data_IF_372968693564
#
_entry.id   IF_372968693564
#
_cell.length_a   1.000
_cell.length_b   1.000
_cell.length_c   1.000
_cell.angle_alpha   90.00
_cell.angle_beta   90.00
_cell.angle_gamma   90.00
#
_symmetry.space_group_name_H-M   'P 1'
#
loop_
_entity.id
_entity.type
_entity.pdbx_description
1 polymer ?
#
# COMPACT_ATOMS: atom_id res chain seq x y z
N UNK A 1 -46.89 26.19 28.75
CA UNK A 1 -45.50 26.64 29.04
C UNK A 1 -44.82 26.43 27.60
N UNK A 2 -44.90 27.16 26.56
CA UNK A 2 -44.58 27.48 25.28
C UNK A 2 -43.24 27.80 24.94
N UNK A 3 -42.46 26.88 24.51
CA UNK A 3 -41.21 27.35 24.30
C UNK A 3 -40.94 27.37 22.43
N UNK A 4 -40.74 28.66 22.15
CA UNK A 4 -40.36 29.01 20.56
C UNK A 4 -39.30 29.11 20.67
N UNK A 5 -38.45 28.68 19.63
CA UNK A 5 -37.07 28.68 19.17
C UNK A 5 -36.93 28.91 17.46
N UNK A 6 -36.71 30.37 17.05
CA UNK A 6 -36.31 30.59 15.61
C UNK A 6 -35.73 29.67 14.54
N UNK A 7 -35.88 29.23 13.57
CA UNK A 7 -35.17 29.57 12.64
C UNK A 7 -34.27 30.87 12.02
N UNK A 8 -33.32 30.65 12.00
CA UNK A 8 -32.67 32.06 10.98
C UNK A 8 -31.61 31.06 10.32
N UNK A 9 -32.31 31.37 9.23
CA UNK A 9 -31.34 30.99 7.71
C UNK A 9 -30.13 31.97 7.42
N UNK A 10 -29.18 31.43 7.08
CA UNK A 10 -27.74 32.00 6.76
C UNK A 10 -27.54 31.64 5.47
N UNK A 11 -28.19 33.15 4.62
CA UNK A 11 -28.27 33.21 3.11
C UNK A 11 -26.57 34.22 2.19
N UNK A 12 -26.15 33.27 1.86
CA UNK A 12 -24.28 34.13 1.22
C UNK A 12 -24.40 33.79 -0.19
N UNK A 13 -25.31 33.71 -0.93
CA UNK A 13 -24.99 33.98 -2.27
C UNK A 13 -24.03 35.19 -2.62
N UNK A 14 -22.72 35.28 -2.81
CA UNK A 14 -22.40 36.11 -3.78
C UNK A 14 -21.78 36.12 -5.04
N UNK A 15 -23.02 35.94 -6.27
CA UNK A 15 -22.13 36.41 -7.23
C UNK A 15 -21.70 37.48 -7.66
N UNK A 16 -20.71 38.46 -8.17
CA UNK A 16 -20.56 38.69 -9.24
C UNK A 16 -18.54 39.48 -9.07
N UNK A 17 -18.34 39.48 -9.75
CA UNK A 17 -16.89 39.56 -9.89
C UNK A 17 -16.31 39.13 -11.01
N UNK A 18 -16.42 39.49 -12.19
CA UNK A 18 -15.06 39.33 -13.40
C UNK A 18 -13.83 38.05 -13.71
N UNK A 19 -13.89 37.22 -14.45
CA UNK A 19 -13.94 38.12 -15.89
C UNK A 19 -12.86 38.72 -16.62
N UNK A 20 -11.35 38.03 -16.55
CA UNK A 20 -10.56 38.59 -16.84
C UNK A 20 -9.12 37.32 -17.37
N UNK A 21 -8.71 37.80 -18.55
CA UNK A 21 -7.34 37.18 -19.49
C UNK A 21 -7.34 35.93 -19.56
N UNK A 22 -7.89 35.16 -20.60
CA UNK A 22 -6.86 35.50 -22.18
C UNK A 22 -5.47 34.74 -22.09
N UNK A 23 -5.37 33.94 -22.98
CA UNK A 23 -4.32 33.54 -23.90
C UNK A 23 -2.98 32.93 -23.06
N UNK A 24 -2.67 31.88 -23.15
CA UNK A 24 -1.10 31.56 -23.94
C UNK A 24 -1.33 30.18 -25.34
N UNK A 25 -1.60 30.34 -26.24
CA UNK A 25 -1.06 29.87 -27.53
C UNK A 25 0.52 29.93 -27.26
N UNK A 26 0.65 28.60 -28.21
CA UNK A 26 2.37 28.31 -28.82
C UNK A 26 3.27 27.10 -28.55
N UNK A 27 3.73 26.25 -29.16
CA UNK A 27 4.01 25.92 -30.65
C UNK A 27 3.94 24.46 -30.65
N UNK A 28 3.03 24.33 -32.27
CA UNK A 28 3.21 23.34 -32.61
C UNK A 28 4.62 22.83 -33.75
N UNK A 29 5.59 21.86 -33.48
CA UNK A 29 6.76 21.36 -33.37
C UNK A 29 6.63 20.33 -34.50
N UNK A 30 5.97 20.16 -35.74
CA UNK A 30 6.17 19.70 -36.66
C UNK A 30 7.15 19.78 -37.59
N UNK A 31 8.41 18.63 -37.81
CA UNK A 31 8.92 17.99 -38.72
C UNK A 31 10.40 17.31 -38.87
N UNK A 32 9.98 15.96 -39.07
CA UNK A 32 11.42 15.20 -39.68
C UNK A 32 11.20 13.92 -39.91
N UNK A 33 10.27 13.24 -41.17
CA UNK A 33 10.53 12.19 -41.44
C UNK A 33 11.55 11.63 -42.22
N UNK A 34 12.44 10.39 -41.78
CA UNK A 34 13.03 10.10 -42.62
C UNK A 34 13.43 8.53 -41.80
N UNK A 35 13.52 7.31 -42.69
CA UNK A 35 12.98 6.33 -42.51
C UNK A 35 14.71 5.17 -43.09
N UNK A 36 15.60 5.11 -42.16
CA UNK A 36 16.75 4.60 -42.80
C UNK A 36 16.48 2.95 -41.31
N UNK A 37 16.27 2.13 -42.95
CA UNK A 37 16.29 1.05 -42.22
C UNK A 37 17.97 0.08 -42.69
N UNK A 38 18.82 0.36 -41.72
CA UNK A 38 20.18 -0.17 -41.79
C UNK A 38 20.39 -1.26 -40.07
N UNK A 39 20.53 -2.54 -39.98
CA UNK A 39 20.67 -3.16 -39.10
C UNK A 39 22.12 -3.54 -38.97
N UNK A 40 23.15 -3.35 -38.25
CA UNK A 40 24.21 -4.35 -37.68
C UNK A 40 24.34 -5.37 -36.59
N UNK A 41 24.07 -6.09 -36.80
CA UNK A 41 24.27 -7.11 -35.77
C UNK A 41 25.69 -6.89 -35.57
N UNK A 42 26.24 -6.11 -34.51
CA UNK A 42 27.44 -6.18 -34.15
C UNK A 42 27.32 -6.37 -32.44
N UNK A 43 27.86 -7.35 -31.81
CA UNK A 43 28.46 -7.86 -31.19
C UNK A 43 28.99 -6.34 -30.08
N UNK A 44 28.49 -6.09 -28.44
CA UNK A 44 28.94 -4.97 -27.95
C UNK A 44 28.50 -5.76 -26.58
N UNK A 45 29.00 -6.95 -26.83
CA UNK A 45 29.59 -7.23 -24.96
C UNK A 45 30.27 -6.22 -24.14
N UNK A 46 29.73 -4.67 -23.78
CA UNK A 46 29.86 -4.06 -23.15
C UNK A 46 28.81 -3.30 -21.98
N UNK A 47 29.01 -4.21 -20.67
CA UNK A 47 29.00 -3.67 -19.52
C UNK A 47 27.82 -2.06 -19.01
N UNK A 48 26.61 -2.88 -19.77
CA UNK A 48 25.21 -1.80 -19.55
C UNK A 48 24.20 -2.60 -19.43
N UNK A 49 23.94 -3.82 -18.65
CA UNK A 49 23.00 -4.14 -18.44
C UNK A 49 22.41 -4.04 -16.43
N UNK A 50 21.66 -3.48 -16.30
CA UNK A 50 20.33 -3.42 -16.94
C UNK A 50 19.24 -3.05 -15.55
N UNK A 51 19.47 -1.85 -15.01
CA UNK A 51 18.36 -1.27 -14.12
C UNK A 51 16.72 -1.43 -14.42
N UNK A 52 16.13 -2.11 -14.73
CA UNK A 52 14.96 -2.57 -15.42
C UNK A 52 14.64 -4.25 -15.58
N UNK A 53 14.99 -4.59 -14.90
CA UNK A 53 14.71 -6.52 -15.01
C UNK A 53 15.10 -7.12 -13.77
N UNK A 54 15.52 -6.37 -12.73
CA UNK A 54 15.72 -7.16 -11.46
C UNK A 54 14.78 -7.45 -10.05
N UNK A 55 13.39 -6.34 -10.63
CA UNK A 55 12.09 -6.30 -9.93
C UNK A 55 11.32 -7.95 -9.54
N UNK A 56 11.56 -8.51 -10.76
CA UNK A 56 10.65 -10.33 -11.13
C UNK A 56 11.59 -11.20 -10.54
N UNK A 57 12.90 -11.21 -9.69
CA UNK A 57 13.65 -12.00 -8.82
C UNK A 57 13.75 -11.55 -7.73
N UNK A 58 13.18 -10.52 -7.38
CA UNK A 58 12.92 -9.79 -5.57
C UNK A 58 11.96 -10.18 -4.72
N UNK A 59 10.63 -10.66 -5.92
CA UNK A 59 9.52 -11.14 -5.22
C UNK A 59 9.98 -12.55 -4.33
N UNK A 60 10.90 -13.09 -4.38
CA UNK A 60 11.07 -14.39 -3.88
C UNK A 60 11.99 -14.16 -2.69
N UNK A 61 12.54 -13.29 -2.27
CA UNK A 61 13.34 -12.75 -1.16
C UNK A 61 12.62 -11.66 -0.42
N UNK A 62 11.23 -11.19 -0.59
CA UNK A 62 10.58 -10.64 0.39
C UNK A 62 10.14 -11.52 1.87
N UNK A 63 10.01 -13.03 1.32
CA UNK A 63 9.44 -13.62 2.33
C UNK A 63 10.64 -14.32 3.25
N UNK A 64 11.94 -14.11 3.10
CA UNK A 64 12.82 -14.81 4.06
C UNK A 64 12.44 -13.81 5.16
N UNK A 65 12.46 -15.17 6.33
CA UNK A 65 12.32 -14.40 7.86
C UNK A 65 12.99 -13.25 8.15
N UNK A 66 13.00 -12.25 9.10
CA UNK A 66 14.07 -11.43 9.61
C UNK A 66 14.99 -12.66 9.66
N UNK A 67 16.33 -12.37 9.19
CA UNK A 67 17.38 -13.35 8.78
C UNK A 67 17.30 -14.05 10.35
N UNK A 68 17.75 -15.34 10.72
CA UNK A 68 18.14 -15.75 11.51
C UNK A 68 19.56 -15.59 12.43
N UNK A 69 20.12 -14.57 11.22
CA UNK A 69 21.48 -14.43 11.05
C UNK A 69 21.48 -12.73 11.73
N UNK A 70 20.39 -12.26 11.82
CA UNK A 70 20.24 -11.07 13.09
C UNK A 70 20.09 -11.04 13.83
N UNK A 71 20.95 -9.91 14.97
CA UNK A 71 21.57 -9.86 16.54
C UNK A 71 20.17 -10.11 16.92
N UNK A 72 19.72 -10.87 18.24
CA UNK A 72 18.57 -10.61 19.11
C UNK A 72 18.48 -9.08 19.13
N UNK A 73 19.18 -8.41 19.95
CA UNK A 73 18.94 -7.16 20.41
C UNK A 73 18.56 -6.12 19.05
N UNK A 74 19.34 -6.30 17.56
CA UNK A 74 18.72 -5.50 16.71
C UNK A 74 17.47 -6.17 16.12
N UNK A 75 16.93 -6.98 16.29
CA UNK A 75 15.18 -7.73 16.29
C UNK A 75 14.64 -7.02 17.49
N UNK A 76 14.83 -6.95 18.48
CA UNK A 76 14.30 -5.69 19.41
C UNK A 76 14.36 -4.47 19.33
N UNK A 77 15.15 -3.97 18.67
CA UNK A 77 15.14 -2.62 18.64
C UNK A 77 14.29 -2.52 17.27
N UNK A 78 14.00 -3.12 16.46
CA UNK A 78 13.28 -3.31 15.41
C UNK A 78 11.40 -3.61 15.69
N UNK A 79 11.51 -4.33 16.40
CA UNK A 79 10.09 -4.21 16.69
C UNK A 79 9.60 -3.37 17.48
N UNK A 80 10.49 -2.79 18.71
CA UNK A 80 10.30 -1.34 19.50
C UNK A 80 9.84 -0.13 18.15
N UNK A 81 10.85 -0.06 16.83
CA UNK A 81 10.35 0.86 16.14
C UNK A 81 9.48 0.50 15.35
N UNK A 82 8.95 -0.71 15.21
CA UNK A 82 7.49 -0.79 14.72
C UNK A 82 6.36 -0.37 15.53
N UNK A 83 6.29 -0.41 16.52
CA UNK A 83 5.45 -0.01 17.75
C UNK A 83 5.03 0.90 17.61
N UNK A 84 6.07 2.49 17.42
CA UNK A 84 5.71 3.75 17.31
C UNK A 84 5.74 4.13 15.81
N UNK A 85 5.63 3.59 14.97
CA UNK A 85 5.00 4.12 13.13
C UNK A 85 4.80 2.73 12.47
N UNK A 86 3.70 2.38 12.62
CA UNK A 86 3.27 1.22 11.37
C UNK A 86 2.76 1.69 10.43
N UNK A 87 3.34 0.86 9.45
CA UNK A 87 3.13 1.21 8.35
C UNK A 87 1.55 0.60 7.96
N UNK A 88 0.37 1.06 6.98
CA UNK A 88 -0.47 0.94 6.57
C UNK A 88 -0.56 -0.99 6.33
N UNK A 89 -1.42 -1.75 7.03
CA UNK A 89 -1.31 -3.23 6.80
C UNK A 89 -2.97 -4.10 6.77
N UNK A 90 -2.85 -4.49 5.61
CA UNK A 90 -4.21 -5.26 5.36
C UNK A 90 -3.75 -7.11 5.13
N UNK A 91 -4.76 -7.84 5.64
CA UNK A 91 -4.91 -8.98 5.44
C UNK A 91 -6.00 -9.33 4.38
N UNK A 92 -5.46 -10.58 3.38
CA UNK A 92 -6.80 -10.74 2.29
C UNK A 92 -7.01 -12.11 2.77
N UNK A 93 -8.19 -12.11 2.52
CA UNK A 93 -8.99 -13.47 3.03
C UNK A 93 -9.06 -13.92 1.05
N UNK A 94 -8.99 -15.76 1.41
CA UNK A 94 -8.66 -16.38 -0.15
C UNK A 94 -9.50 -17.22 -0.13
N UNK A 95 -10.70 -17.45 -1.49
CA UNK A 95 -11.54 -18.37 -2.14
C UNK A 95 -11.17 -19.09 -2.88
N UNK A 96 -10.91 -20.12 -3.21
CA UNK A 96 -10.01 -21.27 -4.15
C UNK A 96 -9.29 -20.10 -4.88
N UNK A 97 -8.36 -20.22 -4.38
CA UNK A 97 -7.18 -19.04 -5.07
C UNK A 97 -7.05 -17.74 -4.77
N UNK A 98 -8.55 -16.98 -5.25
CA UNK A 98 -8.81 -15.86 -5.45
C UNK A 98 -8.94 -15.24 -4.19
N UNK A 99 -8.73 -13.77 -4.12
CA UNK A 99 -8.94 -12.76 -2.94
C UNK A 99 -10.40 -12.83 -3.13
N UNK A 100 -11.12 -12.64 -2.19
CA UNK A 100 -12.59 -12.18 -1.89
C UNK A 100 -13.00 -11.06 -0.79
N UNK A 101 -12.40 -11.03 -0.21
CA UNK A 101 -12.27 -9.56 0.74
C UNK A 101 -10.93 -9.62 1.79
N UNK A 102 -10.70 -8.55 2.00
CA UNK A 102 -9.67 -8.13 2.97
C UNK A 102 -10.27 -7.24 4.15
N UNK A 103 -9.17 -7.22 5.28
CA UNK A 103 -9.56 -6.10 6.24
C UNK A 103 -8.01 -5.35 6.69
N UNK A 104 -8.11 -4.06 7.43
CA UNK A 104 -7.11 -3.48 7.66
C UNK A 104 -6.30 -4.00 9.60
N UNK A 105 -5.55 -4.13 9.37
CA UNK A 105 -4.51 -4.63 10.56
C UNK A 105 -4.06 -3.30 11.19
N UNK A 106 -4.15 -3.08 12.53
CA UNK A 106 -3.43 -2.63 13.59
C UNK A 106 -2.61 -2.76 14.47
N UNK A 107 -1.47 -2.40 14.79
CA UNK A 107 -0.91 -2.71 15.95
C UNK A 107 -1.52 -2.66 17.39
N UNK A 108 -2.09 -3.09 18.38
CA UNK A 108 -2.84 -2.76 19.61
C UNK A 108 -2.67 -4.13 20.91
N UNK A 109 -3.06 -4.05 21.87
CA UNK A 109 -3.15 -4.33 22.86
C UNK A 109 -2.42 -4.17 24.08
N UNK A 110 -2.07 -4.65 25.21
CA UNK A 110 -0.92 -4.02 25.88
C UNK A 110 0.20 -3.78 26.18
N UNK A 111 1.09 -2.91 26.69
CA UNK A 111 2.49 -2.95 26.23
C UNK A 111 3.31 -4.09 26.43
N UNK A 112 3.09 -4.60 27.65
CA UNK A 112 4.15 -6.19 27.32
C UNK A 112 3.03 -7.38 26.36
N UNK A 113 2.21 -7.28 25.77
CA UNK A 113 1.89 -8.33 25.01
C UNK A 113 1.13 -7.62 23.35
N UNK A 114 1.96 -6.97 22.48
CA UNK A 114 1.56 -6.28 21.54
C UNK A 114 1.35 -7.26 20.30
N UNK A 115 0.50 -7.14 19.90
CA UNK A 115 -0.71 -7.73 18.96
C UNK A 115 -0.97 -6.98 17.59
N UNK A 116 -0.43 -7.77 16.51
CA UNK A 116 -1.95 -7.07 15.37
C UNK A 116 -3.45 -7.47 15.83
N UNK A 117 -4.14 -6.43 15.27
CA UNK A 117 -5.66 -6.85 15.64
C UNK A 117 -6.31 -6.49 14.47
N UNK A 118 -7.70 -6.87 13.79
CA UNK A 118 -8.50 -6.55 13.19
C UNK A 118 -9.21 -4.87 13.59
N UNK A 119 -9.24 -4.08 12.06
CA UNK A 119 -10.14 -3.15 12.81
C UNK A 119 -11.61 -3.07 11.79
N UNK A 120 -12.38 -2.81 12.77
CA UNK A 120 -13.49 -3.05 12.24
C UNK A 120 -14.30 -1.32 12.26
N UNK A 121 -14.50 -1.27 10.95
CA UNK A 121 -15.38 0.26 10.87
C UNK A 121 -16.95 -0.11 10.85
N UNK A 122 -17.41 0.94 10.06
CA UNK A 122 -18.98 1.48 9.42
C UNK A 122 -19.08 0.84 8.27
N UNK A 123 -18.13 0.20 7.71
CA UNK A 123 -17.43 -0.30 6.10
C UNK A 123 -17.06 -1.69 6.20
N UNK A 124 -17.38 -2.44 7.17
CA UNK A 124 -16.98 -4.07 7.88
C UNK A 124 -17.61 -4.74 8.19
N UNK A 125 -17.94 -5.62 8.71
CA UNK A 125 -18.42 -6.64 9.28
C UNK A 125 -17.85 -6.84 10.93
N UNK A 126 -18.08 -7.29 11.31
CA UNK A 126 -17.48 -7.58 12.82
C UNK A 126 -16.26 -8.01 12.84
N UNK A 127 -15.62 -8.73 12.32
CA UNK A 127 -14.41 -8.60 12.12
C UNK A 127 -13.58 -8.20 11.44
N UNK A 128 -14.09 -7.19 10.63
CA UNK A 128 -13.29 -6.29 10.04
C UNK A 128 -13.28 -6.43 8.61
N UNK A 129 -13.18 -7.35 8.17
CA UNK A 129 -13.86 -8.24 6.82
C UNK A 129 -14.90 -7.32 5.87
N UNK A 130 -14.03 -6.26 4.48
CA UNK A 130 -14.78 -5.90 3.62
C UNK A 130 -14.41 -6.27 2.18
N UNK A 131 -15.35 -6.51 1.39
CA UNK A 131 -15.64 -6.73 0.09
C UNK A 131 -14.15 -6.57 -0.90
N UNK A 132 -13.86 -7.60 -1.60
CA UNK A 132 -12.09 -6.91 -2.71
C UNK A 132 -12.98 -5.85 -3.25
N UNK A 133 -14.31 -5.62 -3.64
CA UNK A 133 -14.09 -4.81 -5.01
C UNK A 133 -14.01 -3.28 -4.60
N UNK A 134 -13.97 -3.22 -3.02
CA UNK A 134 -13.37 -1.87 -2.68
C UNK A 134 -12.16 -1.71 -2.71
N UNK A 135 -11.35 -2.43 -3.29
CA UNK A 135 -9.69 -2.81 -3.46
C UNK A 135 -9.50 -2.28 -5.02
N UNK A 136 -11.30 -2.49 -5.67
CA UNK A 136 -10.67 -2.07 -6.80
C UNK A 136 -10.66 -0.70 -7.53
N UNK A 137 -10.62 0.00 -6.76
CA UNK A 137 -10.62 1.79 -6.82
C UNK A 137 -8.92 2.16 -6.73
N UNK A 138 -8.14 0.86 -6.04
CA UNK A 138 -6.48 1.44 -6.02
C UNK A 138 -5.74 0.55 -6.94
N UNK A 139 -5.08 1.78 -8.30
CA UNK A 139 -4.24 1.40 -9.41
C UNK A 139 -3.08 0.45 -9.23
N UNK A 140 -2.99 -0.66 -8.62
CA UNK A 140 -1.98 -1.51 -8.27
C UNK A 140 -1.44 -1.85 -9.16
N UNK A 141 0.40 -1.59 -9.29
CA UNK A 141 1.18 -1.74 -10.43
C UNK A 141 2.85 -2.72 -9.88
N UNK A 142 2.70 -4.22 -9.93
CA UNK A 142 1.99 -4.72 -10.73
C UNK A 142 0.46 -5.20 -10.05
N UNK A 143 -0.26 -5.41 -11.01
CA UNK A 143 -1.65 -6.08 -10.59
C UNK A 143 -1.52 -7.42 -9.11
N UNK A 144 -2.19 -7.23 -8.14
CA UNK A 144 -1.98 -7.99 -7.03
C UNK A 144 -2.53 -9.31 -7.20
N UNK A 145 -3.07 -9.57 -7.79
CA UNK A 145 -3.91 -11.34 -7.75
C UNK A 145 -3.15 -12.04 -8.01
N UNK A 146 -1.65 -12.01 -9.52
CA UNK A 146 -0.51 -12.93 -9.11
C UNK A 146 -0.28 -13.31 -8.07
N UNK A 147 0.51 -12.31 -7.57
CA UNK A 147 1.40 -12.65 -6.42
C UNK A 147 0.42 -13.25 -4.93
N UNK A 148 -0.98 -12.94 -4.77
CA UNK A 148 -1.28 -13.68 -3.65
C UNK A 148 -1.47 -15.24 -3.81
N UNK A 149 -1.06 -15.84 -2.79
CA UNK A 149 -0.92 -17.38 -2.40
C UNK A 149 -1.87 -17.84 -1.94
N UNK A 150 -2.23 -19.11 -2.49
CA UNK A 150 -3.67 -19.58 -1.62
C UNK A 150 -2.85 -20.86 -0.40
N UNK A 151 -3.48 -20.79 0.68
CA UNK A 151 -3.35 -21.83 1.63
C UNK A 151 -2.33 -21.05 2.39
N UNK A 152 -2.19 -20.08 2.36
CA UNK A 152 -1.14 -19.29 3.60
C UNK A 152 -1.73 -17.68 3.81
N UNK A 153 -1.58 -17.32 4.99
CA UNK A 153 -2.34 -15.68 5.22
C UNK A 153 -1.59 -15.06 4.18
N UNK A 154 -2.14 -13.81 3.38
CA UNK A 154 -1.52 -12.79 2.77
C UNK A 154 -1.83 -11.70 3.10
N UNK A 155 -0.42 -11.09 3.65
CA UNK A 155 -0.63 -9.58 3.80
C UNK A 155 0.02 -8.65 3.44
N UNK A 156 -0.37 -7.39 2.73
CA UNK A 156 -0.05 -6.32 2.39
C UNK A 156 -0.33 -4.98 2.87
N UNK A 157 1.67 -4.67 3.34
CA UNK A 157 2.08 -3.65 3.46
C UNK A 157 2.42 -2.26 2.75
N UNK A 158 1.81 -1.12 3.18
CA UNK A 158 1.68 0.30 2.38
C UNK A 158 2.22 1.31 3.44
N UNK A 159 2.77 2.10 2.73
CA UNK A 159 3.20 3.55 3.18
C UNK A 159 3.43 4.72 2.08
N UNK A 160 3.17 6.25 2.40
CA UNK A 160 3.13 6.69 0.94
C UNK A 160 4.60 6.97 0.59
N UNK A 161 4.24 6.68 -0.94
CA UNK A 161 5.53 6.68 -2.05
C UNK A 161 6.44 8.08 -1.72
N UNK A 162 5.76 9.19 -1.47
CA UNK A 162 6.05 11.08 -1.25
C UNK A 162 5.81 10.87 -0.30
N UNK A 163 6.66 10.97 0.76
CA UNK A 163 6.65 10.96 2.25
C UNK A 163 6.22 12.24 2.79
N UNK A 164 4.76 13.04 3.03
CA UNK A 164 5.04 14.26 3.04
C UNK A 164 4.92 14.95 4.84
N UNK A 165 5.24 14.12 5.55
CA UNK A 165 5.25 14.25 7.12
C UNK A 165 6.33 13.81 7.53
N UNK A 166 6.93 13.90 8.69
CA UNK A 166 7.67 12.73 9.28
C UNK A 166 7.41 11.81 9.59
N UNK A 167 6.20 11.46 10.36
CA UNK A 167 5.56 10.56 10.27
C UNK A 167 5.37 9.44 9.48
N UNK A 168 5.02 9.92 8.03
CA UNK A 168 4.58 9.34 6.50
C UNK A 168 6.21 8.66 6.20
N UNK A 169 7.29 9.39 7.04
CA UNK A 169 8.36 9.10 6.47
C UNK A 169 9.26 7.97 7.38
N UNK A 170 8.92 7.89 8.34
CA UNK A 170 9.04 6.70 9.37
C UNK A 170 8.02 5.49 8.98
N UNK A 171 7.18 5.93 8.52
CA UNK A 171 6.50 4.73 7.91
C UNK A 171 6.63 4.27 6.63
N UNK A 172 7.45 4.70 6.00
CA UNK A 172 7.92 4.33 4.53
C UNK A 172 9.49 3.66 4.93
N UNK A 173 9.88 3.98 6.14
CA UNK A 173 11.47 3.52 6.33
C UNK A 173 10.85 2.07 7.50
N UNK A 174 10.02 2.05 8.29
CA UNK A 174 8.97 0.62 8.80
C UNK A 174 8.96 -0.41 8.01
N UNK A 175 8.50 0.51 6.71
CA UNK A 175 8.10 -1.02 6.03
C UNK A 175 9.19 -1.21 4.87
N UNK A 176 10.02 -0.89 5.06
CA UNK A 176 11.45 -1.04 4.04
C UNK A 176 12.35 -2.31 4.97
N UNK A 177 11.85 -1.72 6.00
CA UNK A 177 13.09 -2.39 7.16
C UNK A 177 12.50 -3.69 7.88
N UNK A 178 10.95 -3.52 7.81
CA UNK A 178 10.18 -5.15 8.46
C UNK A 178 9.40 -5.50 7.29
N UNK A 179 8.90 -5.17 6.68
CA UNK A 179 7.95 -5.93 5.58
C UNK A 179 9.03 -6.23 4.17
N UNK A 180 9.98 -5.46 4.14
CA UNK A 180 10.85 -5.74 3.16
C UNK A 180 11.04 -4.50 1.71
N UNK A 181 12.01 -5.35 0.79
CA UNK A 181 11.75 -4.24 -0.32
C UNK A 181 10.20 -4.28 -0.79
N UNK A 182 10.15 -2.89 -1.23
CA UNK A 182 8.55 -2.57 -1.95
C UNK A 182 8.60 -3.38 -3.28
N UNK A 183 7.38 -4.07 -3.46
CA UNK A 183 6.74 -4.63 -4.31
C UNK A 183 6.59 -4.05 -6.12
N UNK A 184 5.71 -3.02 -5.76
CA UNK A 184 5.13 -2.07 -6.32
C UNK A 184 4.39 -0.57 -6.12
N UNK A 185 3.43 0.08 -6.79
CA UNK A 185 3.04 1.27 -6.06
C UNK A 185 1.25 0.90 -6.18
N UNK A 186 0.79 1.30 -5.69
CA UNK A 186 -0.75 1.90 -6.01
C UNK A 186 -1.30 3.41 -5.88
N UNK A 187 -2.24 3.57 -6.71
CA UNK A 187 -2.79 4.74 -6.09
C UNK A 187 -4.18 5.05 -5.37
N UNK A 188 -4.04 5.56 -4.27
CA UNK A 188 -5.60 5.93 -3.47
C UNK A 188 -5.74 7.69 -3.29
N UNK A 189 -7.03 7.86 -3.72
CA UNK A 189 -7.21 9.32 -2.91
C UNK A 189 -6.10 10.28 -3.57
N UNK A 190 -5.90 9.89 -5.01
CA UNK A 190 -4.54 11.05 -5.74
C UNK A 190 -3.69 10.75 -5.01
N UNK A 191 -3.02 9.94 -4.15
CA UNK A 191 -1.75 9.76 -3.48
C UNK A 191 -1.19 8.17 -4.05
N UNK A 192 -0.19 8.00 -4.43
CA UNK A 192 0.93 7.32 -4.54
C UNK A 192 1.40 6.67 -3.39
N UNK A 193 1.16 5.34 -2.86
CA UNK A 193 1.59 4.52 -2.34
C UNK A 193 2.44 3.56 -2.54
N UNK A 194 3.91 3.11 -1.85
CA UNK A 194 4.55 1.77 -2.01
C UNK A 194 3.76 0.63 -1.62
N UNK A 195 3.82 -0.77 -1.99
CA UNK A 195 3.72 -1.61 -1.41
C UNK A 195 4.41 -2.34 -1.27
N UNK A 196 4.21 -3.82 -0.03
CA UNK A 196 4.94 -4.95 -0.18
C UNK A 196 4.13 -6.35 0.22
N UNK A 197 4.29 -7.43 -0.30
CA UNK A 197 3.46 -8.77 -0.02
C UNK A 197 4.33 -9.72 0.52
N UNK A 198 3.89 -9.93 1.97
CA UNK A 198 4.32 -10.70 3.07
C UNK A 198 3.18 -12.00 3.18
N UNK A 199 3.83 -13.33 3.37
CA UNK A 199 2.98 -14.00 4.17
C UNK A 199 2.93 -14.84 5.95
N UNK A 200 3.89 -13.32 6.35
CA UNK A 200 3.69 -13.56 7.82
C UNK A 200 4.01 -11.76 8.35
N UNK A 201 3.49 -11.51 9.47
CA UNK A 201 3.75 -10.27 10.00
C UNK A 201 5.06 -10.47 10.62
N UNK A 202 5.43 -9.09 10.76
CA UNK A 202 7.07 -9.33 11.74
C UNK A 202 6.37 -8.80 13.39
N UNK A 203 7.47 -9.21 14.15
CA UNK A 203 7.79 -8.97 15.62
C UNK A 203 6.20 -9.38 16.43
N UNK A 204 4.85 -9.33 15.55
CA UNK A 204 4.25 -9.43 17.02
C UNK A 204 2.87 -10.81 16.03
N UNK A 205 2.25 -11.26 17.29
CA UNK A 205 1.19 -12.24 16.78
C UNK A 205 0.07 -11.31 15.92
N UNK A 206 -0.53 -12.30 14.63
CA UNK A 206 -1.22 -11.79 14.13
C UNK A 206 -2.30 -11.99 14.98
N UNK A 207 -3.67 -11.56 14.38
CA UNK A 207 -4.72 -11.67 14.33
C UNK A 207 -5.18 -13.12 14.92
N UNK A 208 -6.06 -13.56 16.91
CA UNK A 208 -6.08 -14.74 16.47
C UNK A 208 -6.97 -15.86 15.12
N UNK A 209 -6.92 -16.39 14.94
CA UNK A 209 -7.77 -17.55 14.37
C UNK A 209 -8.58 -18.11 14.51
N UNK A 210 -9.86 -17.68 14.97
CA UNK A 210 -10.86 -18.36 16.06
C UNK A 210 -11.19 -19.41 15.39
N UNK A 211 -10.61 -20.59 16.25
CA UNK A 211 -10.86 -21.99 16.31
C UNK A 211 -12.34 -22.38 16.06
N UNK A 212 -12.74 -22.51 14.88
CA UNK A 212 -14.19 -23.43 14.63
C UNK A 212 -14.31 -22.32 13.36
N UNK A 213 -13.76 -21.63 12.30
CA UNK A 213 -13.99 -21.30 10.97
C UNK A 213 -13.32 -22.50 9.75
N UNK A 214 -14.04 -23.64 10.97
CA UNK A 214 -13.60 -24.92 9.74
C UNK A 214 -14.16 -24.60 8.22
N UNK A 215 -13.17 -24.66 7.46
CA UNK A 215 -13.29 -24.59 5.74
C UNK A 215 -14.73 -25.06 5.56
N UNK A 216 -15.79 -24.48 4.89
CA UNK A 216 -17.15 -24.50 5.02
C UNK A 216 -17.05 -24.43 3.12
#
# INVERSE_FOLDING_TARGET
MTIERRDLSNSYLSLAGMLWIAMIIIVLGAAGCAPAMIAPLAMQAGELAGVGALNAAGYARGNAPLDVTVDPAEREERCDELQLEVPGTIEFRMADNNPTAWRELRLGGSTDAPRWQAVANEQSDAAGWRPLVNLHTMSFAPPLQPALRSGKPNYLAFAPAEPRTSVERDQLVALTADFGTGLGTFQWNGREYQYTLVNRLPCFPGPAVVAGQTRG
#
